data_IF_908491103520
#
_entry.id   IF_908491103520
#
_cell.length_a   1.000
_cell.length_b   1.000
_cell.length_c   1.000
_cell.angle_alpha   90.00
_cell.angle_beta   90.00
_cell.angle_gamma   90.00
#
_symmetry.space_group_name_H-M   'P 1'
#
loop_
_entity.id
_entity.type
_entity.pdbx_description
1 polymer ?
#
# COMPACT_ATOMS: atom_id res chain seq x y z
N UNK A 1 22.03 -19.53 0.25
CA UNK A 1 22.41 -18.05 0.57
C UNK A 1 23.11 -18.22 2.04
N UNK A 2 23.98 -18.08 2.76
CA UNK A 2 24.18 -17.85 4.00
C UNK A 2 23.61 -16.46 4.94
N UNK A 3 22.67 -17.14 5.72
CA UNK A 3 22.42 -15.55 6.61
C UNK A 3 23.17 -15.34 7.38
N UNK A 4 23.13 -14.04 6.84
CA UNK A 4 23.82 -12.92 7.71
C UNK A 4 23.91 -12.74 9.19
N UNK A 5 24.77 -12.17 9.81
CA UNK A 5 24.14 -12.08 11.33
C UNK A 5 23.65 -10.42 11.34
N UNK A 6 22.95 -10.34 12.61
CA UNK A 6 22.54 -8.89 12.71
C UNK A 6 23.77 -7.77 12.03
N UNK A 7 24.93 -7.68 12.70
CA UNK A 7 25.89 -6.78 12.70
C UNK A 7 26.98 -6.99 11.03
N UNK A 8 26.41 -7.89 10.85
CA UNK A 8 26.90 -7.63 9.28
C UNK A 8 25.81 -7.34 8.26
N UNK A 9 24.83 -7.77 8.45
CA UNK A 9 23.59 -7.08 7.87
C UNK A 9 23.81 -5.45 8.13
N UNK A 10 23.79 -4.74 9.43
CA UNK A 10 23.63 -3.44 10.06
C UNK A 10 25.07 -2.88 8.51
N UNK A 11 26.25 -3.56 8.68
CA UNK A 11 27.26 -2.79 8.08
C UNK A 11 26.95 -2.60 6.74
N UNK A 12 26.14 -4.07 6.13
CA UNK A 12 26.28 -4.00 4.49
C UNK A 12 24.95 -2.84 4.06
N UNK A 13 24.11 -2.79 5.13
CA UNK A 13 22.80 -1.95 5.16
C UNK A 13 23.55 -0.41 5.36
N UNK A 14 24.28 -0.05 5.89
CA UNK A 14 25.12 0.96 6.19
C UNK A 14 26.09 1.68 4.63
N UNK A 15 27.15 0.87 4.11
CA UNK A 15 27.63 0.68 3.27
C UNK A 15 26.61 1.12 1.93
N UNK A 16 25.48 0.27 1.87
CA UNK A 16 24.69 0.65 0.74
C UNK A 16 23.49 1.39 0.80
N UNK A 17 23.41 2.22 2.14
CA UNK A 17 23.27 3.75 2.22
C UNK A 17 23.97 4.82 1.72
N UNK A 18 25.08 4.47 2.52
CA UNK A 18 26.47 5.53 1.81
C UNK A 18 26.42 5.13 0.76
N UNK A 19 26.78 4.41 -0.34
CA UNK A 19 26.38 4.53 -1.72
C UNK A 19 25.58 5.16 -2.79
N UNK A 20 24.08 4.82 -1.95
CA UNK A 20 22.84 5.37 -2.46
C UNK A 20 23.03 6.99 -2.24
N UNK A 21 23.58 7.38 -1.07
CA UNK A 21 24.11 9.03 -0.99
C UNK A 21 24.39 9.28 -2.05
N UNK A 22 25.49 9.16 -1.54
CA UNK A 22 26.85 9.68 -3.19
C UNK A 22 26.45 9.69 -4.24
N UNK A 23 25.20 8.33 -4.28
CA UNK A 23 24.86 8.42 -6.16
C UNK A 23 24.04 9.51 -6.02
N UNK A 24 22.94 9.86 -5.15
CA UNK A 24 22.07 10.99 -5.07
C UNK A 24 22.75 12.24 -5.32
N UNK A 25 23.80 12.73 -4.27
CA UNK A 25 24.52 13.93 -4.43
C UNK A 25 25.16 13.67 -5.97
N UNK A 26 25.35 12.89 -6.15
CA UNK A 26 26.12 13.17 -7.56
C UNK A 26 25.31 13.17 -8.86
N UNK A 27 23.72 12.46 -8.89
CA UNK A 27 23.01 12.77 -9.82
C UNK A 27 22.62 13.92 -9.88
N UNK A 28 22.09 14.74 -8.52
CA UNK A 28 21.68 15.79 -8.36
C UNK A 28 22.42 17.29 -8.10
N UNK A 29 23.63 17.00 -8.07
CA UNK A 29 24.61 17.90 -8.37
C UNK A 29 25.28 17.83 -9.60
N UNK A 30 25.13 17.28 -10.52
CA UNK A 30 25.94 16.87 -11.73
C UNK A 30 24.63 17.42 -12.57
N UNK A 31 23.50 17.22 -12.06
CA UNK A 31 21.87 17.85 -13.40
C UNK A 31 21.86 19.68 -12.96
N UNK A 32 22.23 19.83 -12.00
CA UNK A 32 22.20 21.16 -11.22
C UNK A 32 23.27 21.76 -12.12
N UNK A 33 24.50 21.82 -12.10
CA UNK A 33 25.94 21.46 -12.63
C UNK A 33 25.98 21.77 -14.81
N UNK A 34 24.95 20.61 -14.83
CA UNK A 34 24.41 20.01 -16.15
C UNK A 34 23.82 21.94 -17.02
N UNK A 35 22.97 22.41 -16.01
CA UNK A 35 21.61 23.45 -16.51
C UNK A 35 22.58 25.01 -16.36
N UNK A 36 23.97 24.76 -15.12
CA UNK A 36 24.78 25.86 -15.19
C UNK A 36 25.53 25.99 -16.10
N UNK A 37 25.90 25.05 -16.72
CA UNK A 37 26.91 24.84 -17.77
C UNK A 37 26.37 25.13 -19.60
N UNK A 38 25.20 24.63 -19.22
CA UNK A 38 24.45 24.90 -20.20
C UNK A 38 23.87 26.26 -20.69
N UNK A 39 23.98 27.27 -19.65
CA UNK A 39 23.60 28.46 -19.65
C UNK A 39 24.95 29.45 -19.92
N UNK A 40 25.89 28.79 -19.43
CA UNK A 40 27.63 29.55 -20.02
C UNK A 40 28.42 29.38 -21.16
N UNK A 41 26.87 28.67 -22.29
CA UNK A 41 27.50 27.97 -23.13
C UNK A 41 28.85 26.96 -23.69
N UNK A 42 29.06 26.15 -22.25
CA UNK A 42 30.00 25.76 -22.07
C UNK A 42 29.70 23.95 -22.58
N UNK A 43 29.21 24.07 -23.79
CA UNK A 43 28.08 22.55 -23.96
C UNK A 43 28.93 21.12 -24.20
N UNK A 44 30.42 20.73 -24.37
CA UNK A 44 31.35 20.11 -23.78
C UNK A 44 31.36 19.40 -22.22
N UNK A 45 31.49 20.63 -21.32
CA UNK A 45 31.10 20.01 -20.09
C UNK A 45 29.46 19.62 -19.65
N UNK A 46 28.64 20.61 -20.22
CA UNK A 46 27.10 20.62 -20.18
C UNK A 46 27.35 18.66 -20.28
N UNK A 47 27.31 18.38 -21.55
CA UNK A 47 27.12 17.12 -21.71
C UNK A 47 28.04 15.93 -20.82
N UNK A 48 29.03 16.15 -20.84
CA UNK A 48 29.64 15.50 -20.08
C UNK A 48 29.02 14.92 -18.26
N UNK A 49 28.53 16.20 -18.30
CA UNK A 49 27.74 16.01 -16.49
C UNK A 49 26.53 15.58 -16.89
N UNK A 50 25.72 16.20 -18.21
CA UNK A 50 24.45 15.10 -18.59
C UNK A 50 24.72 13.42 -18.16
N UNK A 51 25.73 13.10 -19.02
CA UNK A 51 26.60 11.62 -18.57
C UNK A 51 26.87 11.13 -17.26
N UNK A 52 27.44 11.84 -16.82
CA UNK A 52 27.57 11.30 -15.46
C UNK A 52 25.86 11.34 -13.84
N UNK A 53 24.96 12.30 -14.66
CA UNK A 53 23.85 12.93 -13.87
C UNK A 53 22.97 10.70 -14.37
N UNK A 54 23.04 10.72 -15.50
CA UNK A 54 22.70 9.19 -15.84
C UNK A 54 22.98 8.41 -15.34
N UNK A 55 24.33 7.76 -15.02
CA UNK A 55 25.54 7.01 -14.36
C UNK A 55 25.27 7.04 -12.68
N UNK A 56 25.21 8.52 -12.10
CA UNK A 56 24.36 8.54 -10.72
C UNK A 56 23.33 8.22 -10.66
N UNK A 57 21.88 8.20 -11.69
CA UNK A 57 20.43 7.92 -11.02
C UNK A 57 20.57 6.43 -11.46
N UNK A 58 21.09 5.69 -12.08
CA UNK A 58 21.33 4.30 -12.50
C UNK A 58 22.35 3.66 -11.37
N UNK A 59 23.01 4.11 -10.97
CA UNK A 59 23.72 3.18 -9.80
C UNK A 59 22.38 3.58 -7.86
N UNK A 60 22.13 4.66 -7.98
CA UNK A 60 20.76 4.82 -7.20
C UNK A 60 19.69 4.22 -7.09
N UNK A 61 18.91 3.90 -8.13
CA UNK A 61 18.22 3.17 -8.50
C UNK A 61 18.83 1.61 -8.23
N UNK A 62 19.79 0.99 -8.78
CA UNK A 62 20.84 -0.34 -8.20
C UNK A 62 21.02 -0.34 -6.63
N UNK A 63 21.37 0.81 -6.03
CA UNK A 63 21.22 0.79 -4.38
C UNK A 63 20.16 0.38 -3.86
N UNK A 64 19.45 0.95 -4.40
CA UNK A 64 18.09 1.22 -3.69
C UNK A 64 17.41 -0.55 -4.12
N UNK A 65 17.30 -0.80 -5.17
CA UNK A 65 16.73 -2.43 -5.52
C UNK A 65 17.97 -3.37 -4.83
N UNK A 66 18.93 -2.93 -4.38
CA UNK A 66 20.06 -4.02 -3.29
C UNK A 66 19.54 -3.93 -1.87
N UNK A 67 18.91 -2.86 -1.50
CA UNK A 67 18.96 -2.63 -0.16
C UNK A 67 17.42 -3.59 0.25
N UNK A 68 16.37 -3.64 -0.66
CA UNK A 68 15.38 -4.07 -0.94
C UNK A 68 15.21 -5.17 -0.81
N UNK A 69 16.01 -6.02 -2.17
CA UNK A 69 16.61 -7.23 -1.64
C UNK A 69 16.88 -8.25 -0.90
N UNK A 70 18.15 -7.11 -0.04
CA UNK A 70 18.87 -7.59 1.63
C UNK A 70 17.87 -7.71 2.36
N UNK A 71 16.98 -6.75 2.47
CA UNK A 71 15.91 -6.52 3.65
C UNK A 71 15.01 -7.69 3.61
N UNK A 72 14.59 -7.87 2.55
CA UNK A 72 13.57 -8.71 2.28
C UNK A 72 14.18 -10.11 2.63
N UNK A 73 15.50 -10.53 2.24
CA UNK A 73 15.55 -12.19 2.00
C UNK A 73 16.67 -12.26 3.55
N UNK A 74 16.52 -11.33 4.56
CA UNK A 74 17.50 -11.59 5.56
C UNK A 74 16.57 -11.22 6.84
N UNK A 75 15.19 -10.21 6.54
CA UNK A 75 14.44 -9.72 7.99
C UNK A 75 13.51 -9.68 7.47
N UNK A 76 12.73 -9.49 6.45
CA UNK A 76 11.00 -9.40 6.02
C UNK A 76 10.18 -11.23 6.07
N UNK A 77 11.36 -11.46 4.75
CA UNK A 77 10.81 -13.27 5.03
C UNK A 77 10.59 -13.89 6.09
N UNK A 78 11.56 -13.59 7.05
CA UNK A 78 12.00 -14.49 8.03
C UNK A 78 10.24 -14.07 9.12
N UNK A 79 10.28 -12.17 9.08
CA UNK A 79 9.30 -11.89 10.36
C UNK A 79 7.64 -12.42 9.59
N UNK A 80 7.41 -12.43 8.32
CA UNK A 80 6.28 -12.92 7.85
C UNK A 80 6.29 -14.63 7.79
N UNK A 81 7.31 -15.44 7.69
CA UNK A 81 7.07 -16.81 7.98
C UNK A 81 6.77 -17.11 9.77
N UNK A 82 7.36 -16.13 10.45
CA UNK A 82 6.60 -16.28 11.64
C UNK A 82 5.08 -15.92 11.52
N UNK A 83 4.42 -15.19 11.03
CA UNK A 83 2.98 -14.85 11.15
C UNK A 83 2.12 -15.27 10.14
N UNK A 84 2.93 -15.85 9.06
CA UNK A 84 1.38 -16.50 7.90
C UNK A 84 2.65 -17.93 7.49
N UNK A 85 1.60 -18.75 7.46
CA UNK A 85 2.13 -20.26 7.08
C UNK A 85 2.26 -20.33 5.05
N UNK A 86 3.33 -20.94 4.83
CA UNK A 86 3.07 -21.21 3.73
C UNK A 86 3.38 -19.63 3.23
N UNK A 87 4.13 -18.87 3.56
CA UNK A 87 4.74 -17.95 2.81
C UNK A 87 5.24 -17.41 1.96
N UNK A 88 4.85 -16.73 0.85
CA UNK A 88 5.67 -15.83 0.02
C UNK A 88 5.97 -14.22 -0.34
N UNK A 89 7.06 -13.91 -0.33
CA UNK A 89 7.75 -12.68 -0.34
C UNK A 89 7.85 -11.90 -1.94
N UNK A 90 7.28 -11.05 -2.20
CA UNK A 90 8.30 -10.43 -4.14
C UNK A 90 8.41 -9.26 -3.36
N UNK A 91 9.58 -8.34 -3.31
CA UNK A 91 9.44 -6.98 -3.17
C UNK A 91 9.11 -6.41 -4.39
N UNK A 92 9.22 -6.94 -5.78
CA UNK A 92 9.16 -5.91 -6.76
C UNK A 92 7.82 -6.41 -7.47
N UNK A 93 7.11 -7.07 -6.92
CA UNK A 93 5.76 -7.33 -7.42
C UNK A 93 4.52 -6.83 -6.47
N UNK A 94 3.57 -6.61 -7.12
CA UNK A 94 2.07 -6.25 -5.97
C UNK A 94 1.05 -7.40 -5.99
N UNK A 95 -0.05 -7.36 -5.59
CA UNK A 95 -0.97 -7.71 -5.87
C UNK A 95 -1.68 -7.44 -7.20
N UNK A 96 -2.39 -8.71 -7.98
CA UNK A 96 -3.08 -8.16 -9.71
C UNK A 96 -3.64 -7.02 -9.78
N UNK A 97 -2.89 -6.73 -10.61
CA UNK A 97 -4.10 -4.88 -10.70
C UNK A 97 -5.92 -5.07 -11.04
N UNK A 98 -5.97 -6.87 -12.06
CA UNK A 98 -7.68 -7.25 -11.89
C UNK A 98 -8.15 -7.37 -10.36
N UNK A 99 -7.44 -7.68 -9.58
CA UNK A 99 -8.03 -7.97 -8.46
C UNK A 99 -8.36 -6.80 -7.48
N UNK A 100 -7.16 -5.89 -8.08
CA UNK A 100 -7.67 -4.40 -7.38
C UNK A 100 -8.51 -3.60 -7.71
N UNK A 101 -8.64 -3.99 -9.28
CA UNK A 101 -9.92 -2.80 -10.17
C UNK A 101 -11.39 -3.73 -9.44
N UNK A 102 -11.54 -4.92 -9.35
CA UNK A 102 -12.33 -5.57 -9.15
C UNK A 102 -13.37 -5.68 -8.02
N UNK A 103 -12.26 -5.39 -6.96
CA UNK A 103 -12.07 -4.74 -5.82
C UNK A 103 -13.68 -3.67 -5.55
N UNK A 104 -13.97 -2.79 -6.60
CA UNK A 104 -15.12 -1.52 -7.32
C UNK A 104 -14.51 -0.48 -5.62
N UNK A 105 -13.48 -0.47 -5.37
CA UNK A 105 -13.32 0.81 -3.70
C UNK A 105 -13.51 1.90 -4.37
N UNK A 106 -14.46 2.60 -3.54
CA UNK A 106 -14.54 3.82 -4.25
C UNK A 106 -14.05 5.14 -3.47
N UNK A 107 -12.82 5.40 -4.27
CA UNK A 107 -11.79 6.84 -3.62
C UNK A 107 -12.64 8.31 -4.20
N UNK A 108 -12.35 8.92 -3.39
CA UNK A 108 -12.77 10.30 -4.56
C UNK A 108 -12.33 11.03 -5.49
N UNK A 109 -11.40 10.39 -6.08
CA UNK A 109 -10.92 10.24 -7.56
C UNK A 109 -10.79 8.78 -8.50
N UNK A 110 -11.23 9.07 -9.83
CA UNK A 110 -11.04 7.71 -10.27
C UNK A 110 -9.18 7.83 -11.02
N UNK A 111 -9.21 6.35 -11.41
CA UNK A 111 -7.80 5.70 -11.18
C UNK A 111 -7.21 5.25 -12.45
N UNK A 112 -6.34 5.25 -13.14
CA UNK A 112 -6.14 4.65 -14.65
C UNK A 112 -5.14 3.52 -14.88
N UNK A 113 -4.29 4.12 -13.64
CA UNK A 113 -2.88 2.90 -13.23
C UNK A 113 -2.49 2.95 -11.68
N UNK A 114 -2.26 1.36 -11.54
CA UNK A 114 -1.88 0.38 -10.22
C UNK A 114 -0.52 0.30 -10.56
N UNK A 115 -0.13 0.44 -9.46
CA UNK A 115 1.51 0.37 -9.32
C UNK A 115 1.77 -0.51 -7.72
N UNK A 116 2.94 -1.45 -7.58
CA UNK A 116 3.22 -1.33 -6.30
C UNK A 116 4.28 -2.38 -6.11
N UNK A 117 4.50 -2.46 -4.94
CA UNK A 117 5.46 -3.49 -4.44
C UNK A 117 5.38 -4.36 -2.97
N UNK A 118 6.10 -5.12 -2.50
CA UNK A 118 6.20 -6.02 -1.77
C UNK A 118 4.98 -6.77 -1.15
N UNK A 119 4.96 -7.72 -2.24
CA UNK A 119 3.64 -9.05 -2.43
C UNK A 119 4.27 -9.63 -1.61
N UNK A 120 3.25 -9.97 -0.70
CA UNK A 120 3.32 -11.03 0.34
C UNK A 120 1.92 -11.92 -0.02
N UNK A 121 2.27 -13.24 0.27
CA UNK A 121 1.09 -14.22 0.05
C UNK A 121 0.85 -15.72 1.13
N UNK A 122 0.02 -15.49 1.34
CA UNK A 122 0.21 -16.53 2.43
C UNK A 122 -1.24 -17.03 3.38
N UNK A 123 -1.01 -18.15 4.23
CA UNK A 123 -2.38 -18.27 4.87
C UNK A 123 -1.74 -17.72 6.56
N UNK A 124 -3.03 -16.75 7.15
CA UNK A 124 -3.44 -16.88 8.26
C UNK A 124 -4.68 -17.02 9.06
N UNK A 125 -4.31 -18.17 10.30
CA UNK A 125 -5.37 -19.22 11.06
C UNK A 125 -6.35 -20.11 9.65
N UNK A 126 -5.61 -20.47 8.80
CA UNK A 126 -6.45 -21.15 7.83
C UNK A 126 -7.29 -20.39 6.65
N UNK A 127 -7.08 -18.85 6.89
CA UNK A 127 -7.56 -17.69 5.71
C UNK A 127 -5.90 -17.74 4.60
N UNK A 128 -6.58 -17.25 3.61
CA UNK A 128 -5.48 -17.00 1.91
C UNK A 128 -5.68 -15.40 2.22
N UNK A 129 -4.43 -15.05 2.33
CA UNK A 129 -3.98 -13.75 2.52
C UNK A 129 -3.30 -13.16 1.69
N UNK A 130 -3.40 -11.96 0.90
CA UNK A 130 -2.82 -11.11 0.34
C UNK A 130 -2.46 -9.79 0.45
N UNK A 131 -1.16 -9.66 0.26
CA UNK A 131 -0.84 -8.07 1.10
C UNK A 131 0.28 -7.62 -0.01
N UNK A 132 0.42 -6.22 -0.43
CA UNK A 132 1.29 -5.31 -0.78
C UNK A 132 0.93 -4.07 -0.53
N UNK A 133 2.08 -3.31 -0.86
CA UNK A 133 2.20 -1.80 -1.45
C UNK A 133 1.14 -1.48 -2.80
N UNK A 134 0.15 -0.22 -2.44
CA UNK A 134 -0.74 -0.48 -3.88
C UNK A 134 -0.54 1.70 -4.24
N UNK A 135 -0.05 1.84 -5.31
CA UNK A 135 -0.08 3.19 -5.15
C UNK A 135 -1.19 3.33 -6.84
N UNK A 136 -2.49 3.99 -6.52
CA UNK A 136 -3.38 4.32 -7.55
C UNK A 136 -3.21 5.83 -8.21
N UNK A 137 -3.13 6.06 -9.51
CA UNK A 137 -2.76 7.65 -9.68
C UNK A 137 -4.07 7.50 -11.14
N UNK A 138 -4.41 8.63 -11.14
CA UNK A 138 -5.34 9.25 -12.47
C UNK A 138 -3.83 10.17 -13.21
N UNK A 139 -4.49 9.57 -14.57
CA UNK A 139 -3.29 10.36 -16.00
C UNK A 139 -4.50 10.79 -16.36
N UNK A 140 -4.07 12.33 -16.73
CA UNK A 140 -4.75 13.23 -17.18
C UNK A 140 -4.06 13.92 -18.77
N UNK A 141 -4.19 13.29 -19.91
CA UNK A 141 -3.41 13.84 -20.86
C UNK A 141 -3.68 15.17 -20.90
N UNK A 142 -3.03 16.47 -20.98
CA UNK A 142 -3.75 17.66 -21.32
C UNK A 142 -1.92 18.25 -22.72
N UNK A 143 -2.93 19.12 -23.54
CA UNK A 143 -1.90 19.74 -24.48
C UNK A 143 -1.85 21.20 -23.98
N UNK A 144 -0.20 20.92 -24.05
CA UNK A 144 0.29 22.22 -23.57
C UNK A 144 0.90 23.40 -24.07
N UNK A 145 -0.09 24.08 -24.62
CA UNK A 145 -0.08 25.80 -25.89
C UNK A 145 1.70 26.04 -26.55
N UNK A 146 1.90 25.99 -24.50
CA UNK A 146 3.43 26.94 -25.01
C UNK A 146 4.76 25.79 -25.49
N UNK A 147 4.55 25.03 -25.08
CA UNK A 147 5.67 23.52 -25.35
C UNK A 147 5.00 22.71 -27.12
N UNK A 148 3.85 22.64 -27.31
CA UNK A 148 3.32 22.71 -28.63
C UNK A 148 3.19 20.81 -28.79
N UNK A 149 2.93 20.68 -27.26
CA UNK A 149 3.12 18.73 -27.19
C UNK A 149 1.75 18.49 -25.79
N UNK A 150 1.36 17.08 -26.26
CA UNK A 150 0.75 16.70 -25.06
C UNK A 150 1.47 16.19 -24.54
N UNK A 151 0.94 16.38 -22.85
CA UNK A 151 1.96 16.33 -21.61
C UNK A 151 0.83 15.63 -20.71
N UNK A 152 1.23 14.29 -20.12
CA UNK A 152 0.59 12.97 -19.03
C UNK A 152 0.72 14.13 -17.52
N UNK A 153 0.23 14.31 -17.12
CA UNK A 153 -0.35 14.95 -15.67
C UNK A 153 -1.03 13.69 -14.99
N UNK A 154 0.04 12.70 -14.03
CA UNK A 154 -0.30 12.04 -12.99
C UNK A 154 -0.30 12.71 -11.57
N UNK A 155 -1.86 12.46 -11.33
CA UNK A 155 -1.93 12.61 -9.80
C UNK A 155 -2.33 11.25 -8.66
N UNK A 156 -2.06 11.74 -7.71
CA UNK A 156 -1.84 10.32 -6.91
C UNK A 156 -2.87 10.25 -6.22
N UNK A 157 -3.73 9.32 -6.10
CA UNK A 157 -5.23 9.05 -5.52
C UNK A 157 -5.09 8.12 -4.38
N UNK A 158 -4.34 7.57 -4.65
CA UNK A 158 -4.19 6.68 -3.36
C UNK A 158 -2.38 5.73 -3.26
N UNK A 159 -1.82 6.13 -1.88
CA UNK A 159 -0.80 5.20 -2.05
C UNK A 159 -0.80 4.52 -0.40
N UNK A 160 -0.51 3.21 -0.41
CA UNK A 160 -0.76 2.54 1.01
C UNK A 160 -0.38 1.34 0.64
N UNK A 161 -1.28 0.85 2.20
CA UNK A 161 -1.06 -1.06 2.01
C UNK A 161 -2.51 -1.66 1.76
N UNK A 162 -2.88 -2.62 0.88
CA UNK A 162 -3.80 -3.45 0.24
C UNK A 162 -3.52 -4.71 0.84
N UNK A 163 -4.37 -5.12 1.66
CA UNK A 163 -5.09 -6.58 1.88
C UNK A 163 -6.15 -6.82 1.36
N UNK A 164 -5.74 -8.34 0.80
CA UNK A 164 -6.90 -9.38 0.35
C UNK A 164 -7.01 -10.27 1.38
N UNK A 165 -8.07 -10.73 2.05
CA UNK A 165 -8.28 -12.30 2.80
C UNK A 165 -9.57 -12.84 2.40
N UNK A 166 -9.35 -13.96 2.53
CA UNK A 166 -11.00 -14.65 2.61
C UNK A 166 -11.87 -14.21 4.20
N UNK A 167 -13.02 -13.99 3.83
CA UNK A 167 -13.90 -13.67 4.66
C UNK A 167 -14.63 -15.16 5.52
N UNK A 168 -14.74 -15.92 4.50
CA UNK A 168 -15.45 -17.13 4.57
C UNK A 168 -17.01 -17.34 4.49
N UNK A 169 -17.49 -16.06 4.40
CA UNK A 169 -18.77 -15.66 3.64
C UNK A 169 -19.46 -15.63 2.30
N UNK A 170 -20.57 -16.34 1.70
CA UNK A 170 -20.81 -15.73 0.64
C UNK A 170 -21.60 -14.22 0.81
N UNK A 171 -21.84 -13.45 0.21
CA UNK A 171 -22.69 -12.78 0.38
C UNK A 171 -23.15 -12.55 -1.32
N UNK A 172 -24.58 -11.63 -0.32
CA UNK A 172 -25.86 -11.54 -1.90
C UNK A 172 -25.55 -10.29 -2.18
N UNK A 173 -24.91 -9.19 -1.26
CA UNK A 173 -24.29 -8.29 -1.81
C UNK A 173 -23.15 -7.62 -2.02
N UNK A 174 -22.63 -6.56 -2.60
CA UNK A 174 -21.23 -5.84 -1.98
C UNK A 174 -21.62 -4.69 -1.66
N UNK A 175 -20.46 -4.42 -0.30
CA UNK A 175 -20.45 -3.61 0.58
C UNK A 175 -19.27 -2.66 0.41
N UNK A 176 -19.08 -1.32 0.39
CA UNK A 176 -17.78 -0.67 0.29
C UNK A 176 -18.40 0.02 1.65
N UNK A 177 -17.02 0.22 2.11
CA UNK A 177 -17.06 1.31 3.21
C UNK A 177 -15.55 2.24 2.52
N UNK A 178 -15.88 3.79 2.79
CA UNK A 178 -14.42 4.86 2.73
C UNK A 178 -14.68 5.63 3.31
N UNK A 179 -13.84 6.11 3.88
CA UNK A 179 -13.06 7.26 4.32
C UNK A 179 -13.50 8.27 3.69
N UNK A 180 -14.09 9.78 4.41
CA UNK A 180 -14.33 10.83 4.05
C UNK A 180 -15.30 10.83 3.21
N UNK A 181 -16.71 10.54 3.76
CA UNK A 181 -17.91 10.63 4.17
C UNK A 181 -18.43 12.13 3.26
N UNK A 182 -17.96 13.03 4.24
CA UNK A 182 -18.74 14.28 3.35
C UNK A 182 -18.32 14.68 2.19
N UNK A 183 -17.27 14.38 1.68
CA UNK A 183 -17.08 14.38 0.17
C UNK A 183 -17.62 13.72 -0.34
N UNK A 184 -17.70 12.19 -0.53
CA UNK A 184 -18.24 10.97 -1.22
C UNK A 184 -19.68 11.19 -1.33
N UNK A 185 -20.48 11.44 -0.37
CA UNK A 185 -21.85 11.22 0.08
C UNK A 185 -22.44 12.39 -1.02
N UNK A 186 -22.13 13.13 -1.37
CA UNK A 186 -22.80 14.28 -2.73
C UNK A 186 -22.41 12.67 -4.12
N UNK A 187 -21.93 12.53 -4.05
CA UNK A 187 -21.38 11.87 -5.53
C UNK A 187 -22.56 10.32 -5.46
N UNK A 188 -22.29 9.80 -4.00
CA UNK A 188 -22.99 8.08 -4.01
C UNK A 188 -24.26 8.39 -2.98
N UNK A 189 -25.17 9.58 -3.63
CA UNK A 189 -26.72 9.40 -2.91
C UNK A 189 -27.68 8.31 -2.90
N UNK A 190 -27.45 7.70 -4.40
CA UNK A 190 -28.23 6.86 -4.46
C UNK A 190 -28.22 5.19 -4.33
N UNK A 191 -27.13 4.92 -3.65
CA UNK A 191 -26.36 3.53 -3.33
C UNK A 191 -26.02 3.72 -2.17
N UNK A 192 -25.85 4.96 -1.41
CA UNK A 192 -25.15 5.35 0.14
C UNK A 192 -26.33 4.58 0.85
N UNK A 193 -25.86 4.00 2.16
CA UNK A 193 -26.36 3.26 2.98
C UNK A 193 -26.15 3.64 4.18
N UNK A 194 -27.69 4.53 4.84
CA UNK A 194 -27.08 5.29 5.96
C UNK A 194 -27.11 4.08 7.52
N UNK A 195 -26.08 4.22 8.51
CA UNK A 195 -25.65 3.08 9.63
C UNK A 195 -26.38 3.94 10.59
N UNK A 196 -27.07 3.08 11.62
CA UNK A 196 -27.35 3.42 13.43
C UNK A 196 -26.67 3.93 13.89
N UNK A 197 -25.05 3.84 13.23
CA UNK A 197 -23.88 4.84 14.42
C UNK A 197 -23.41 6.15 13.63
N UNK A 198 -23.99 7.12 14.28
CA UNK A 198 -23.74 8.76 13.68
C UNK A 198 -22.15 8.82 13.80
N UNK A 199 -21.16 8.42 14.43
CA UNK A 199 -19.38 8.78 14.53
C UNK A 199 -19.21 7.74 13.33
N UNK A 200 -20.12 6.83 13.47
CA UNK A 200 -19.63 5.58 12.28
C UNK A 200 -19.83 6.47 10.25
N UNK A 201 -21.24 6.92 10.62
CA UNK A 201 -21.46 8.06 9.15
C UNK A 201 -20.95 9.40 9.35
N UNK A 202 -20.35 9.45 10.00
CA UNK A 202 -19.78 11.01 10.53
C UNK A 202 -18.12 10.59 9.37
N UNK A 203 -17.73 9.24 9.37
CA UNK A 203 -16.44 9.13 8.91
C UNK A 203 -16.61 8.38 7.70
N UNK A 204 -17.54 7.42 7.55
CA UNK A 204 -17.64 6.59 6.70
C UNK A 204 -18.75 6.80 5.99
N UNK A 205 -18.53 6.68 4.36
CA UNK A 205 -19.51 6.37 3.67
C UNK A 205 -19.71 4.92 3.42
N UNK A 206 -21.08 4.51 3.27
CA UNK A 206 -21.06 3.30 2.95
C UNK A 206 -21.88 2.98 1.73
N UNK A 207 -21.59 2.26 0.96
CA UNK A 207 -22.54 1.82 -0.57
C UNK A 207 -22.72 0.33 -0.40
N UNK A 208 -23.58 0.37 -0.92
CA UNK A 208 -24.04 -1.75 -1.52
C UNK A 208 -25.51 -1.50 -2.27
N UNK A 209 -25.17 -2.43 -3.09
CA UNK A 209 -26.54 -2.89 -3.83
C UNK A 209 -27.55 -3.59 -3.08
N UNK A 210 -27.05 -4.34 -1.60
CA UNK A 210 -28.05 -4.91 -1.09
C UNK A 210 -27.95 -4.24 0.53
N UNK A 211 -28.88 -3.44 1.10
CA UNK A 211 -28.85 -2.90 1.91
C UNK A 211 -28.92 -3.15 3.26
N UNK A 212 -29.68 -4.76 3.20
CA UNK A 212 -29.88 -5.35 4.25
C UNK A 212 -28.47 -6.25 4.56
N UNK A 213 -28.14 -6.90 3.57
CA UNK A 213 -26.49 -7.32 3.72
C UNK A 213 -25.58 -6.38 4.52
N UNK A 214 -25.27 -5.08 4.27
CA UNK A 214 -25.02 -4.14 4.63
C UNK A 214 -25.09 -4.41 6.04
N UNK A 215 -26.54 -3.63 6.80
CA UNK A 215 -26.94 -4.34 8.22
C UNK A 215 -26.49 -5.20 9.04
N UNK A 216 -26.78 -5.92 7.92
CA UNK A 216 -26.57 -7.68 8.79
C UNK A 216 -24.65 -7.84 9.04
N UNK A 217 -23.62 -7.19 7.75
CA UNK A 217 -22.47 -7.16 8.15
C UNK A 217 -21.89 -6.19 9.40
N UNK A 218 -22.25 -5.02 8.92
CA UNK A 218 -22.00 -3.97 9.91
C UNK A 218 -22.97 -4.23 10.95
N UNK A 219 -22.51 -4.91 11.79
CA UNK A 219 -23.26 -4.80 13.01
C UNK A 219 -22.68 -3.36 14.53
N UNK A 220 -23.30 -2.88 15.41
CA UNK A 220 -22.77 -2.01 16.00
C UNK A 220 -21.61 -2.49 16.33
N UNK A 221 -21.41 -3.27 16.56
CA UNK A 221 -19.84 -3.85 17.57
C UNK A 221 -18.93 -3.56 16.13
N UNK A 222 -19.00 -4.41 14.89
CA UNK A 222 -17.96 -4.28 13.81
C UNK A 222 -17.75 -2.81 13.58
N UNK A 223 -19.05 -1.58 13.27
CA UNK A 223 -18.86 -0.22 12.79
C UNK A 223 -17.82 0.21 14.47
N UNK A 224 -17.91 0.30 15.44
CA UNK A 224 -17.26 0.60 16.61
C UNK A 224 -15.55 -0.06 16.54
N UNK A 225 -15.42 -1.28 15.85
CA UNK A 225 -14.18 -2.23 15.78
C UNK A 225 -13.42 -1.27 14.55
N UNK A 226 -14.43 -1.12 13.49
CA UNK A 226 -13.87 -0.73 12.39
C UNK A 226 -12.98 1.26 12.46
N UNK A 227 -14.32 1.21 13.25
CA UNK A 227 -14.16 3.27 13.89
C UNK A 227 -12.47 3.04 14.81
N UNK A 228 -12.17 2.08 15.75
CA UNK A 228 -11.31 2.12 16.53
C UNK A 228 -9.96 1.67 15.90
N UNK A 229 -9.92 0.51 14.27
CA UNK A 229 -8.77 -0.10 13.78
C UNK A 229 -8.19 1.36 12.51
N UNK A 230 -9.47 2.43 11.91
CA UNK A 230 -9.10 3.24 11.20
C UNK A 230 -8.07 4.96 12.60
N UNK A 231 -8.73 4.36 13.78
CA UNK A 231 -8.17 5.45 14.25
C UNK A 231 -6.69 5.35 14.51
N UNK A 232 -6.46 3.89 14.64
CA UNK A 232 -4.78 3.61 14.63
C UNK A 232 -4.25 3.33 13.31
N UNK A 233 -4.66 3.33 12.13
CA UNK A 233 -4.11 3.31 10.82
C UNK A 233 -3.01 4.36 10.60
N UNK A 234 -3.42 5.38 10.96
CA UNK A 234 -2.50 6.83 10.48
C UNK A 234 -2.57 7.19 9.26
N UNK A 235 -3.77 6.91 8.63
CA UNK A 235 -4.46 7.14 7.40
C UNK A 235 -5.71 6.76 7.08
N UNK A 236 -6.12 7.09 5.99
CA UNK A 236 -7.54 6.77 5.56
C UNK A 236 -8.24 5.02 5.48
N UNK A 237 -9.17 4.61 5.76
CA UNK A 237 -9.11 3.02 5.23
C UNK A 237 -10.44 3.25 4.11
N UNK A 238 -10.02 2.13 3.68
CA UNK A 238 -11.15 2.12 2.76
C UNK A 238 -11.40 0.00 2.53
N UNK A 239 -12.63 -0.23 2.73
CA UNK A 239 -12.90 -1.41 3.13
C UNK A 239 -14.10 -1.93 1.46
N UNK A 240 -13.77 -3.24 1.03
CA UNK A 240 -14.63 -3.88 0.11
C UNK A 240 -14.91 -5.31 0.68
N UNK A 241 -16.55 -5.72 1.27
CA UNK A 241 -16.95 -7.09 0.99
C UNK A 241 -17.45 -7.26 0.07
N UNK A 242 -16.91 -8.53 -1.20
CA UNK A 242 -17.29 -8.97 -2.22
C UNK A 242 -18.25 -10.07 -2.41
N UNK A 243 -18.76 -10.47 -2.92
CA UNK A 243 -19.82 -11.42 -3.29
C UNK A 243 -19.38 -12.61 -3.33
N UNK A 244 -17.87 -13.12 -3.70
CA UNK A 244 -16.68 -14.25 -3.57
C UNK A 244 -16.64 -14.41 -2.45
N UNK A 245 -17.00 -13.88 -1.35
CA UNK A 245 -16.43 -13.97 0.25
C UNK A 245 -15.09 -13.47 0.43
N UNK A 246 -14.54 -12.43 -0.20
CA UNK A 246 -13.21 -11.89 -0.25
C UNK A 246 -13.41 -10.23 0.33
N UNK A 247 -12.73 -10.41 1.41
CA UNK A 247 -12.74 -8.76 1.78
C UNK A 247 -11.43 -7.97 1.21
N UNK A 248 -11.72 -6.64 0.75
CA UNK A 248 -10.29 -6.05 0.58
C UNK A 248 -10.28 -4.91 2.00
N UNK A 249 -8.91 -4.89 2.19
CA UNK A 249 -8.99 -3.65 2.87
C UNK A 249 -7.61 -2.63 2.26
N UNK A 250 -8.00 -1.80 2.30
CA UNK A 250 -6.64 -0.16 2.09
C UNK A 250 -6.49 0.30 2.91
N UNK A 251 -5.55 0.51 3.25
CA UNK A 251 -4.73 2.05 4.00
C UNK A 251 -4.13 3.00 3.34
N UNK A 252 -4.74 4.40 3.54
CA UNK A 252 -3.38 5.22 2.99
C UNK A 252 -2.99 5.95 3.70
N UNK A 253 -1.55 5.09 3.53
CA UNK A 253 -0.74 5.83 4.56
C UNK A 253 0.69 6.92 3.93
N UNK A 254 0.70 7.24 2.59
CA UNK A 254 1.54 7.73 1.74
C UNK A 254 3.00 7.01 1.96
N UNK A 255 2.99 6.11 2.44
CA UNK A 255 4.07 5.25 2.74
C UNK A 255 4.38 4.06 2.61
N UNK A 256 5.27 2.98 2.24
CA UNK A 256 5.58 2.20 1.37
C UNK A 256 5.72 1.14 2.51
N UNK A 257 5.22 0.03 2.52
CA UNK A 257 5.64 -1.21 3.20
C UNK A 257 7.13 -1.14 3.55
N UNK A 258 7.25 -1.69 4.85
CA UNK A 258 8.85 -2.11 5.28
C UNK A 258 9.88 -0.45 4.50
N UNK A 259 9.38 0.24 4.59
CA UNK A 259 10.20 1.22 4.11
C UNK A 259 11.38 1.71 5.53
N UNK A 260 12.79 1.82 5.06
CA UNK A 260 13.38 2.51 5.38
C UNK A 260 13.40 3.63 5.70
N UNK A 261 13.21 3.54 7.32
CA UNK A 261 13.14 5.48 8.00
C UNK A 261 14.58 6.32 7.38
N UNK A 262 14.71 7.54 7.19
CA UNK A 262 15.80 7.94 6.51
C UNK A 262 17.40 7.78 7.52
N UNK A 263 16.97 7.09 8.99
CA UNK A 263 17.94 7.22 9.92
C UNK A 263 18.43 5.81 10.22
N UNK A 264 17.11 4.98 10.27
CA UNK A 264 17.30 3.86 11.22
C UNK A 264 18.12 2.54 10.28
N UNK A 265 18.73 2.07 10.61
CA UNK A 265 19.91 1.20 10.43
C UNK A 265 19.87 -0.12 11.82
N UNK A 266 18.99 0.11 12.45
CA UNK A 266 19.49 -0.84 13.73
C UNK A 266 18.46 -2.19 13.19
N UNK A 267 18.67 -3.66 13.33
CA UNK A 267 18.13 -4.38 12.42
C UNK A 267 17.34 -4.59 13.43
N UNK A 268 17.06 -4.57 14.47
CA UNK A 268 15.85 -4.76 15.94
C UNK A 268 14.97 -3.80 15.81
N UNK A 269 15.38 -2.68 15.64
CA UNK A 269 14.25 -1.80 15.29
C UNK A 269 13.28 -1.71 14.54
N UNK A 270 14.12 -2.21 13.08
CA UNK A 270 13.50 -2.31 11.73
C UNK A 270 12.26 -3.72 11.92
N UNK A 271 12.56 -4.59 12.56
CA UNK A 271 11.95 -5.94 13.05
C UNK A 271 10.89 -5.29 13.38
N UNK A 272 11.23 -4.87 14.84
CA UNK A 272 9.51 -4.36 15.69
C UNK A 272 8.89 -3.57 14.91
N UNK A 273 9.11 -2.58 13.98
CA UNK A 273 8.39 -1.69 13.34
C UNK A 273 7.72 -2.30 12.27
N UNK A 274 8.72 -3.25 11.51
CA UNK A 274 7.72 -4.14 10.45
C UNK A 274 6.85 -5.46 10.94
N UNK A 275 7.23 -5.84 12.45
CA UNK A 275 6.28 -6.53 13.47
C UNK A 275 5.11 -5.97 13.42
N UNK A 276 5.04 -4.51 13.59
CA UNK A 276 3.93 -3.63 14.42
C UNK A 276 2.97 -3.48 12.84
N UNK A 277 3.49 -3.41 11.71
CA UNK A 277 3.18 -3.42 10.63
C UNK A 277 2.30 -4.36 10.52
N UNK A 278 2.62 -5.29 10.21
CA UNK A 278 2.08 -6.46 9.92
C UNK A 278 0.69 -7.13 10.68
N UNK A 279 1.33 -6.78 12.49
CA UNK A 279 0.19 -7.10 13.33
C UNK A 279 -0.82 -6.35 13.16
N UNK A 280 -1.41 -5.09 12.65
CA UNK A 280 -2.53 -4.47 12.41
C UNK A 280 -3.01 -4.84 11.30
N UNK A 281 -2.68 -5.84 9.92
CA UNK A 281 -3.78 -6.46 9.26
C UNK A 281 -4.43 -8.12 10.46
N UNK A 282 -3.03 -8.50 10.76
CA UNK A 282 -3.43 -9.59 11.38
C UNK A 282 -4.62 -9.70 12.40
N UNK A 283 -4.81 -8.80 13.24
CA UNK A 283 -5.53 -8.16 14.26
C UNK A 283 -6.75 -7.95 13.64
N UNK A 284 -6.95 -7.30 12.46
CA UNK A 284 -8.08 -7.19 11.39
C UNK A 284 -9.00 -8.35 11.38
N UNK A 285 -7.66 -9.11 10.68
CA UNK A 285 -8.39 -10.75 10.42
C UNK A 285 -9.30 -11.45 11.56
N UNK A 286 -8.46 -11.09 13.04
CA UNK A 286 -8.18 -11.81 14.08
C UNK A 286 -9.97 -11.32 14.56
N UNK A 287 -10.73 -9.73 14.68
CA UNK A 287 -11.91 -9.55 14.97
C UNK A 287 -12.79 -9.80 14.13
N UNK A 288 -12.48 -9.85 12.84
CA UNK A 288 -13.63 -10.36 11.75
C UNK A 288 -13.85 -11.97 11.84
N UNK A 289 -12.77 -13.12 11.84
CA UNK A 289 -12.73 -14.08 12.50
C UNK A 289 -13.51 -14.30 13.39
N UNK A 290 -13.67 -13.89 14.70
CA UNK A 290 -14.37 -14.03 15.93
C UNK A 290 -15.68 -13.65 15.54
N UNK A 291 -16.42 -12.86 14.98
CA UNK A 291 -17.55 -12.81 14.51
C UNK A 291 -18.12 -13.69 13.67
N UNK A 292 -17.38 -14.48 12.67
CA UNK A 292 -17.75 -15.23 11.99
C UNK A 292 -17.60 -16.45 12.56
N UNK A 293 -17.24 -17.13 13.78
CA UNK A 293 -17.80 -18.07 14.78
C UNK A 293 -18.84 -17.92 15.59
N UNK A 294 -19.73 -16.71 15.94
CA UNK A 294 -20.29 -16.22 16.15
C UNK A 294 -21.76 -16.92 15.44
N UNK A 295 -22.17 -16.79 14.32
CA UNK A 295 -22.44 -17.33 13.00
C UNK A 295 -23.03 -18.66 12.54
N UNK A 296 -21.42 -19.03 12.45
CA UNK A 296 -21.66 -20.79 12.48
C UNK A 296 -22.61 -21.62 13.17
N UNK A 297 -23.73 -21.23 14.00
CA UNK A 297 -24.10 -21.76 14.70
C UNK A 297 -25.37 -22.52 13.96
N UNK A 298 -25.47 -21.98 13.03
CA UNK A 298 -26.92 -22.90 11.84
C UNK A 298 -26.80 -23.48 11.15
N UNK A 299 -25.68 -24.56 10.83
CA UNK A 299 -25.70 -25.71 9.61
C UNK A 299 -26.01 -26.79 10.29
N UNK A 300 -27.20 -27.23 10.61
CA UNK A 300 -26.83 -28.70 10.75
C UNK A 300 -28.29 -28.78 9.62
N UNK A 301 -27.31 -30.03 8.84
CA UNK A 301 -28.17 -31.19 8.24
C UNK A 301 -29.27 -30.87 7.92
#
# INVERSE_FOLDING_TARGET
KQKLTSEQLENELKSRKTKSLLAKILTYGCGLLTILLFAMNSYVAAVICLVLTFVGGYQMSKQGGAIKTLLGDNVIKNLINEVFDGAEYAPFKHIDTTKVTEAGMVFPFEYDSVKGSDYIKGSYKGLDVELSDIELRKVDTRYDETAQQWKDEEQLVFKGQWLICDFGKELSGEIHISDGAKKLRKQHKNDSVEMENTAFNDRFLVTSDDAHEAYYILTPHMMEYILTMAGRSGGEVYMAFLRGGKLHIAVKTERDFFELGKTKTNIDELRSKFREEIKWFTDIIDVLRVEDTLYKKERKA
#
